data_IF_547886347942
#
_entry.id   IF_547886347942
#
_cell.length_a   1.000
_cell.length_b   1.000
_cell.length_c   1.000
_cell.angle_alpha   90.00
_cell.angle_beta   90.00
_cell.angle_gamma   90.00
#
_symmetry.space_group_name_H-M   'P 1'
#
loop_
_entity.id
_entity.type
_entity.pdbx_description
1 polymer ?
#
# COMPACT_ATOMS: atom_id res chain seq x y z
N UNK A 1 33.07 -16.65 0.20
CA UNK A 1 32.28 -17.01 -1.01
C UNK A 1 31.05 -15.72 -1.09
N UNK A 2 30.73 -15.00 -1.91
CA UNK A 2 29.48 -13.81 -1.39
C UNK A 2 28.24 -15.17 -1.73
N UNK A 3 27.62 -14.47 -1.17
CA UNK A 3 26.11 -14.93 -1.39
C UNK A 3 25.60 -14.09 -2.25
N UNK A 4 25.57 -15.38 -3.55
CA UNK A 4 24.97 -14.85 -5.23
C UNK A 4 23.46 -14.62 -4.89
N UNK A 5 22.98 -15.22 -3.95
CA UNK A 5 21.36 -14.77 -3.60
C UNK A 5 21.08 -13.54 -3.27
N UNK A 6 21.95 -12.75 -2.33
CA UNK A 6 21.86 -11.37 -2.12
C UNK A 6 22.38 -10.33 -2.93
N UNK A 7 22.73 -10.83 -3.67
CA UNK A 7 23.82 -9.95 -5.18
C UNK A 7 22.81 -9.81 -5.84
N UNK A 8 21.53 -11.02 -6.82
CA UNK A 8 20.49 -11.15 -6.88
C UNK A 8 19.41 -10.10 -6.30
N UNK A 9 19.13 -10.41 -5.26
CA UNK A 9 18.44 -9.79 -4.60
C UNK A 9 17.98 -7.63 -4.50
N UNK A 10 19.72 -7.57 -4.98
CA UNK A 10 20.20 -6.65 -5.08
C UNK A 10 19.61 -5.59 -6.16
N UNK A 11 19.48 -7.13 -7.29
CA UNK A 11 19.14 -6.01 -8.93
C UNK A 11 17.62 -6.06 -8.73
N UNK A 12 17.16 -6.45 -7.90
CA UNK A 12 15.28 -6.49 -7.77
C UNK A 12 14.83 -4.91 -7.77
N UNK A 13 13.54 -3.87 -7.75
CA UNK A 13 13.69 -3.38 -7.50
C UNK A 13 12.23 -2.98 -6.08
N UNK A 14 12.39 -2.42 -5.36
CA UNK A 14 11.57 -2.12 -4.12
C UNK A 14 10.36 -2.26 -4.90
N UNK A 15 9.29 -2.80 -3.89
CA UNK A 15 7.97 -2.92 -3.96
C UNK A 15 7.19 -1.44 -4.38
N UNK A 16 6.38 -1.49 -5.52
CA UNK A 16 5.84 0.24 -5.72
C UNK A 16 5.15 0.77 -4.41
N UNK A 17 4.92 1.93 -4.34
CA UNK A 17 4.02 2.26 -3.58
C UNK A 17 2.66 2.63 -4.17
N UNK A 18 1.84 1.82 -3.77
CA UNK A 18 0.35 2.05 -4.40
C UNK A 18 -0.32 2.60 -2.98
N UNK A 19 -1.23 3.48 -3.73
CA UNK A 19 -2.80 3.74 -3.09
C UNK A 19 -3.77 2.73 -2.94
N UNK A 20 -4.55 2.69 -1.95
CA UNK A 20 -5.61 2.04 -1.52
C UNK A 20 -6.24 2.09 -0.46
N UNK A 21 -7.60 2.19 0.08
CA UNK A 21 -8.83 2.33 0.81
C UNK A 21 -8.78 1.22 1.42
N UNK A 22 -8.65 1.48 3.05
CA UNK A 22 -8.81 0.61 4.19
C UNK A 22 -10.40 -0.23 3.66
N UNK A 23 -10.60 -1.44 3.77
CA UNK A 23 -11.71 -2.44 4.16
C UNK A 23 -11.67 -2.83 5.19
N UNK A 24 -11.04 -3.19 6.16
CA UNK A 24 -11.23 -3.76 7.14
C UNK A 24 -9.72 -3.66 8.28
N UNK A 25 -10.08 -3.06 9.23
CA UNK A 25 -8.86 -2.96 10.44
C UNK A 25 -8.97 -4.13 11.10
N UNK A 26 -8.26 -5.01 11.77
CA UNK A 26 -7.34 -6.22 12.32
C UNK A 26 -6.84 -6.03 13.30
N UNK A 27 -7.72 -6.79 14.73
CA UNK A 27 -7.36 -6.63 16.11
C UNK A 27 -5.67 -7.05 16.19
N UNK A 28 -5.14 -7.76 15.28
CA UNK A 28 -3.45 -7.78 15.14
C UNK A 28 -2.55 -6.76 14.75
N UNK A 29 -3.27 -5.58 14.69
CA UNK A 29 -2.59 -4.10 14.21
C UNK A 29 -1.98 -4.03 12.71
N UNK A 30 -2.68 -5.36 12.09
CA UNK A 30 -3.01 -5.15 10.54
C UNK A 30 -4.36 -4.70 9.49
N UNK A 31 -4.22 -4.46 8.53
CA UNK A 31 -5.06 -3.55 7.99
C UNK A 31 -5.41 -4.34 6.57
N UNK A 32 -6.73 -4.69 6.02
CA UNK A 32 -7.04 -4.90 4.85
C UNK A 32 -7.43 -4.18 3.77
N UNK A 33 -6.63 -3.74 3.00
CA UNK A 33 -6.49 -2.22 2.25
C UNK A 33 -7.25 -2.70 0.26
N UNK A 34 -8.25 -2.54 0.09
CA UNK A 34 -8.24 -2.52 -1.23
C UNK A 34 -7.26 -1.56 -2.73
N UNK A 35 -6.65 -2.09 -3.06
CA UNK A 35 -6.22 -0.67 -3.96
C UNK A 35 -6.84 -0.44 -4.88
N UNK A 36 -6.32 0.74 -5.63
CA UNK A 36 -7.29 1.23 -6.79
C UNK A 36 -7.27 -0.13 -8.10
N UNK A 37 -6.41 -0.69 -7.94
CA UNK A 37 -6.40 -1.64 -8.97
C UNK A 37 -6.86 -3.12 -8.62
N UNK A 38 -8.28 -2.76 -7.80
CA UNK A 38 -8.98 -3.40 -7.67
C UNK A 38 -8.40 -4.78 -6.52
N UNK A 39 -6.88 -4.87 -6.52
CA UNK A 39 -6.18 -6.08 -5.52
C UNK A 39 -6.92 -5.90 -4.20
N UNK A 40 -6.83 -7.11 -3.57
CA UNK A 40 -7.11 -7.21 -1.84
C UNK A 40 -5.06 -7.27 -1.54
N UNK A 41 -4.74 -6.52 -0.38
CA UNK A 41 -3.71 -6.70 -0.07
C UNK A 41 -3.75 -6.53 1.97
N UNK A 42 -3.35 -7.26 2.73
CA UNK A 42 -3.31 -7.46 3.99
C UNK A 42 -1.69 -6.43 4.64
N UNK A 43 -2.27 -5.49 5.08
CA UNK A 43 -0.51 -4.71 5.40
C UNK A 43 -0.39 -4.68 6.99
N UNK A 44 0.55 -4.29 7.27
CA UNK A 44 0.90 -4.03 8.52
C UNK A 44 0.59 -2.64 8.88
N UNK A 45 0.10 -2.27 9.58
CA UNK A 45 0.16 -0.94 10.15
C UNK A 45 -1.41 -0.26 10.28
N UNK A 46 -1.60 1.17 11.35
CA UNK A 46 -2.41 1.83 11.31
C UNK A 46 -3.79 2.12 10.34
N UNK A 47 -4.84 2.41 10.01
CA UNK A 47 -6.05 2.82 9.83
C UNK A 47 -7.08 2.09 10.12
N UNK A 48 -8.35 3.70 9.68
CA UNK A 48 -9.57 3.42 9.75
C UNK A 48 -10.30 2.55 8.49
N UNK A 49 -11.39 1.96 8.81
CA UNK A 49 -12.47 1.58 7.27
C UNK A 49 -12.67 2.82 6.71
N UNK A 50 -12.25 3.06 5.42
CA UNK A 50 -12.69 4.36 4.13
C UNK A 50 -11.65 5.51 4.47
N UNK A 51 -10.62 4.83 5.47
CA UNK A 51 -9.41 5.82 4.62
C UNK A 51 -8.41 5.18 3.61
N UNK A 52 -7.65 6.66 3.24
CA UNK A 52 -6.89 5.96 1.99
C UNK A 52 -5.21 6.23 2.62
N UNK A 53 -4.86 4.93 2.39
CA UNK A 53 -3.75 4.94 2.34
C UNK A 53 -2.32 4.68 1.83
N UNK A 54 -1.11 4.84 1.71
CA UNK A 54 -0.26 4.12 0.90
C UNK A 54 0.40 3.09 1.94
N UNK A 55 0.60 2.13 0.06
CA UNK A 55 1.09 1.28 0.74
C UNK A 55 1.87 0.31 -0.05
N UNK A 56 3.16 0.12 0.50
CA UNK A 56 4.20 -0.83 0.27
C UNK A 56 4.55 -1.82 -0.03
N UNK A 57 4.65 -3.17 -0.69
CA UNK A 57 4.45 -4.47 0.12
C UNK A 57 3.24 -4.57 0.53
N UNK A 58 3.65 -5.00 1.41
CA UNK A 58 2.69 -5.91 2.68
C UNK A 58 2.79 -4.70 3.92
N UNK A 59 3.27 -3.25 4.03
CA UNK A 59 3.60 -2.37 4.88
C UNK A 59 2.30 -1.03 4.57
N UNK A 60 2.26 -0.48 5.51
CA UNK A 60 0.90 0.53 5.55
C UNK A 60 2.84 2.20 5.71
N UNK A 61 2.84 2.66 4.86
CA UNK A 61 3.77 3.55 4.80
C UNK A 61 2.91 5.36 5.21
N UNK A 62 1.98 5.60 5.37
CA UNK A 62 1.28 6.05 5.81
C UNK A 62 -0.06 6.81 5.07
N UNK A 63 -0.56 7.93 5.81
CA UNK A 63 -1.82 8.41 5.06
C UNK A 63 -1.79 9.25 3.96
N UNK A 64 -2.72 8.32 2.83
CA UNK A 64 -2.80 9.18 1.05
C UNK A 64 -3.77 10.30 1.52
N UNK A 65 -3.27 11.41 0.58
CA UNK A 65 -4.28 12.77 0.68
C UNK A 65 -5.51 12.39 0.15
N UNK A 66 -6.69 13.30 0.72
CA UNK A 66 -7.66 13.30 -0.48
C UNK A 66 -7.70 14.34 -1.76
N UNK A 67 -7.37 13.82 -3.00
CA UNK A 67 -7.18 14.61 -4.17
C UNK A 67 -8.41 15.17 -4.20
N UNK A 68 -8.76 16.71 -4.30
CA UNK A 68 -9.52 16.93 -4.62
C UNK A 68 -9.68 16.89 -6.11
N UNK A 69 -11.45 16.52 -7.01
CA UNK A 69 -11.86 16.40 -8.36
C UNK A 69 -12.10 17.39 -8.97
N UNK A 70 -11.80 18.31 -9.43
CA UNK A 70 -12.06 19.03 -10.68
C UNK A 70 -12.65 18.60 -11.90
N UNK A 71 -14.27 18.69 -11.78
CA UNK A 71 -14.71 18.62 -13.31
C UNK A 71 -14.65 19.53 -14.44
N UNK A 72 -14.01 19.44 -15.78
CA UNK A 72 -13.57 20.30 -16.43
C UNK A 72 -15.29 19.99 -17.51
N UNK A 73 -16.03 21.31 -17.80
CA UNK A 73 -16.82 21.04 -18.60
C UNK A 73 -16.39 22.08 -19.94
N UNK A 74 -16.16 21.22 -21.00
CA UNK A 74 -15.86 21.57 -22.76
C UNK A 74 -16.94 22.64 -23.54
#
# INVERSE_FOLDING_TARGET
>A
MPNLWRQFEQLLPDAPLLVGTVVTRHEDGTVTVQLLGGGLVRATGAGEPDQRLFVRGTEVVGPAPTLPTVEIEI
#
